data_IF_032786207897
#
_entry.id   IF_032786207897
#
_cell.length_a   1.000
_cell.length_b   1.000
_cell.length_c   1.000
_cell.angle_alpha   90.00
_cell.angle_beta   90.00
_cell.angle_gamma   90.00
#
_symmetry.space_group_name_H-M   'P 1'
#
loop_
_entity.id
_entity.type
_entity.pdbx_description
1 polymer ?
#
# COMPACT_ATOMS: atom_id res chain seq x y z
N UNK A 1 20.06 -3.64 3.50
CA UNK A 1 19.91 -3.65 4.82
C UNK A 1 19.13 -2.91 5.78
N UNK A 2 20.48 -1.80 5.39
CA UNK A 2 20.13 -0.46 5.94
C UNK A 2 19.00 0.52 5.58
N UNK A 3 18.43 0.35 4.43
CA UNK A 3 17.76 1.61 3.97
C UNK A 3 15.89 0.90 4.72
N UNK A 4 15.72 -0.53 4.86
CA UNK A 4 14.53 -1.21 5.85
C UNK A 4 15.05 -1.08 7.33
N UNK A 5 15.95 -0.90 7.83
CA UNK A 5 15.88 -0.18 9.05
C UNK A 5 15.56 1.28 9.29
N UNK A 6 15.71 1.80 8.68
CA UNK A 6 15.58 2.93 8.13
C UNK A 6 14.38 3.43 8.64
N UNK A 7 13.84 2.86 7.06
CA UNK A 7 12.16 2.93 6.71
C UNK A 7 11.62 2.68 7.90
N UNK A 8 11.71 1.57 8.87
CA UNK A 8 11.03 1.00 9.81
C UNK A 8 11.42 2.09 11.12
N UNK A 9 12.00 2.94 11.52
CA UNK A 9 12.01 3.76 12.52
C UNK A 9 11.27 4.91 12.05
N UNK A 10 11.62 5.34 10.37
CA UNK A 10 11.46 6.70 9.98
C UNK A 10 9.12 6.61 10.43
N UNK A 11 8.64 5.31 9.90
CA UNK A 11 7.26 4.55 10.08
C UNK A 11 6.91 4.72 11.54
N UNK A 12 7.79 4.11 12.21
CA UNK A 12 7.52 4.31 14.23
C UNK A 12 7.50 5.85 14.86
N UNK A 13 7.83 6.82 14.56
CA UNK A 13 8.87 7.57 15.11
C UNK A 13 8.57 8.69 14.75
N UNK A 14 7.99 9.35 13.06
CA UNK A 14 8.40 10.57 12.92
C UNK A 14 6.95 11.17 12.69
N UNK A 15 5.40 10.42 13.14
CA UNK A 15 4.62 10.77 13.55
C UNK A 15 4.57 11.56 14.89
N UNK A 16 4.47 11.06 15.80
CA UNK A 16 4.83 11.39 17.11
C UNK A 16 5.96 12.72 17.11
N UNK A 17 7.14 12.66 16.66
CA UNK A 17 8.26 13.51 16.39
C UNK A 17 7.64 14.66 16.01
N UNK A 18 6.86 14.65 14.90
CA UNK A 18 6.65 15.36 14.13
C UNK A 18 5.47 16.62 14.80
N UNK A 19 4.24 15.78 15.82
CA UNK A 19 3.64 16.74 16.06
C UNK A 19 4.02 17.06 17.38
N UNK A 20 5.17 16.78 18.05
CA UNK A 20 6.26 16.96 19.17
C UNK A 20 6.89 18.55 18.63
N UNK A 21 7.43 18.68 17.44
CA UNK A 21 8.36 19.37 17.17
C UNK A 21 7.17 20.51 16.40
N UNK A 22 6.39 20.69 16.31
CA UNK A 22 5.27 21.60 15.89
C UNK A 22 4.78 22.21 16.63
N UNK A 23 3.96 21.55 17.72
CA UNK A 23 3.77 21.89 19.17
C UNK A 23 4.79 23.12 19.90
N UNK A 24 6.41 22.45 19.82
CA UNK A 24 7.19 23.14 20.34
C UNK A 24 7.42 24.68 19.47
N UNK A 25 7.34 24.72 18.06
CA UNK A 25 7.55 25.89 17.63
C UNK A 25 6.44 26.35 18.18
N UNK A 26 5.52 25.95 18.14
CA UNK A 26 4.04 27.19 18.39
C UNK A 26 4.06 27.72 19.92
N UNK A 27 4.87 26.63 20.60
CA UNK A 27 4.93 27.37 22.25
C UNK A 27 6.14 28.41 22.17
N UNK A 28 7.28 28.28 21.02
CA UNK A 28 8.51 29.44 21.11
C UNK A 28 7.87 30.60 20.35
N UNK A 29 7.31 30.70 19.74
CA UNK A 29 6.49 31.82 19.29
C UNK A 29 7.06 32.03 17.62
N UNK A 30 7.55 30.38 16.75
CA UNK A 30 8.16 30.50 15.65
C UNK A 30 6.76 30.30 14.52
N UNK A 31 6.91 30.96 13.91
CA UNK A 31 5.83 31.12 12.44
C UNK A 31 5.80 29.64 12.20
N UNK A 32 4.51 29.10 12.31
CA UNK A 32 4.07 27.76 11.70
C UNK A 32 2.76 27.90 11.30
N UNK A 33 2.83 27.42 9.50
CA UNK A 33 1.67 27.21 8.89
C UNK A 33 0.58 26.32 8.99
N UNK A 34 -0.89 26.64 9.26
CA UNK A 34 -1.66 26.09 9.14
C UNK A 34 -1.46 24.88 8.63
N UNK A 35 -1.18 24.50 7.55
CA UNK A 35 -0.87 22.95 6.78
C UNK A 35 -0.30 22.49 7.33
N UNK A 36 1.50 22.65 8.02
CA UNK A 36 1.92 21.86 9.15
C UNK A 36 1.27 21.41 10.40
N UNK A 37 0.19 22.23 10.48
CA UNK A 37 -0.35 21.70 12.23
C UNK A 37 -1.34 20.72 11.70
N UNK A 38 -2.33 21.02 10.54
CA UNK A 38 -3.01 20.13 9.91
C UNK A 38 -2.02 18.73 9.68
N UNK A 39 -0.95 18.63 8.88
CA UNK A 39 -0.30 17.72 9.22
C UNK A 39 0.21 17.12 10.43
N UNK A 40 0.96 17.66 11.37
CA UNK A 40 1.10 16.96 12.29
C UNK A 40 0.07 16.29 13.51
N UNK A 41 -1.59 16.77 13.00
CA UNK A 41 -2.79 16.28 14.09
C UNK A 41 -2.55 14.47 12.81
N UNK A 42 -2.12 14.54 12.03
CA UNK A 42 -2.18 13.09 11.57
C UNK A 42 -3.82 12.80 10.87
N UNK A 43 -3.90 11.60 10.07
CA UNK A 43 -4.86 11.15 9.54
C UNK A 43 -6.09 11.34 10.88
N UNK A 44 -7.16 11.57 10.17
CA UNK A 44 -8.65 12.11 10.87
C UNK A 44 -8.72 10.79 11.27
N UNK A 45 -9.34 9.91 12.28
CA UNK A 45 -9.57 8.88 12.96
C UNK A 45 -10.84 8.12 12.56
N UNK A 46 -12.06 9.25 12.44
CA UNK A 46 -13.20 9.29 11.93
C UNK A 46 -13.18 9.16 10.22
N UNK A 47 -12.24 8.79 9.80
CA UNK A 47 -12.67 8.61 8.05
C UNK A 47 -13.59 7.58 8.37
N UNK A 48 -13.94 7.68 6.89
CA UNK A 48 -15.53 6.48 6.66
C UNK A 48 -14.09 5.14 5.85
N UNK A 49 -14.36 3.83 6.74
CA UNK A 49 -13.89 2.84 6.52
C UNK A 49 -15.05 1.71 5.55
N UNK A 50 -14.26 1.53 4.33
CA UNK A 50 -14.60 0.89 3.80
C UNK A 50 -14.25 -0.39 3.64
N UNK A 51 -14.96 -1.72 3.62
CA UNK A 51 -14.55 -3.59 3.87
C UNK A 51 -14.50 -4.06 2.29
N UNK A 52 -14.80 -2.69 1.40
CA UNK A 52 -14.04 -3.22 -0.04
C UNK A 52 -14.48 -1.94 -1.27
N UNK A 53 -14.02 -2.01 -2.39
CA UNK A 53 -14.10 -0.90 -3.19
C UNK A 53 -13.63 -1.58 -4.70
N UNK A 54 -14.80 -0.59 -5.70
CA UNK A 54 -14.21 -1.03 -6.93
C UNK A 54 -13.17 0.41 -7.71
N UNK A 55 -12.22 -0.63 -8.08
CA UNK A 55 -11.31 0.04 -9.14
C UNK A 55 -11.26 -0.06 -10.25
N UNK A 56 -11.79 0.53 -11.43
CA UNK A 56 -11.76 -0.26 -12.90
C UNK A 56 -11.90 -1.79 -13.46
N UNK A 57 -13.14 -2.03 -12.32
CA UNK A 57 -14.11 -3.21 -12.83
C UNK A 57 -13.49 -4.27 -11.86
N UNK A 58 -12.57 -4.59 -11.06
CA UNK A 58 -11.73 -5.17 -10.10
C UNK A 58 -12.70 -4.80 -8.89
N UNK A 59 -13.06 -5.61 -7.80
CA UNK A 59 -13.60 -5.57 -6.56
C UNK A 59 -11.99 -6.25 -5.30
N UNK A 60 -12.06 -4.98 -4.53
CA UNK A 60 -10.72 -5.24 -3.30
C UNK A 60 -11.47 -5.45 -2.39
N UNK A 61 -11.34 -6.10 -1.79
CA UNK A 61 -11.97 -5.91 -0.38
C UNK A 61 -10.50 -6.00 0.90
N UNK A 62 -10.82 -5.73 2.06
CA UNK A 62 -9.78 -5.76 2.95
C UNK A 62 -9.53 -6.72 3.06
N UNK A 63 -7.74 -7.34 3.75
CA UNK A 63 -7.22 -8.77 4.01
C UNK A 63 -8.71 -9.31 5.53
N UNK A 64 -8.69 -7.83 6.09
CA UNK A 64 -9.26 -8.80 7.53
C UNK A 64 -10.68 -9.16 7.22
N UNK A 65 -11.71 -8.38 6.23
CA UNK A 65 -12.70 -9.36 5.26
C UNK A 65 -12.43 -10.58 4.63
N UNK A 66 -11.02 -10.42 3.88
CA UNK A 66 -10.94 -11.90 3.30
C UNK A 66 -10.95 -12.98 4.49
N UNK A 67 -9.93 -12.83 5.20
CA UNK A 67 -9.42 -13.76 5.91
C UNK A 67 -10.65 -14.80 6.97
N UNK A 68 -11.88 -14.46 6.39
CA UNK A 68 -13.04 -15.24 6.79
C UNK A 68 -13.88 -15.58 5.97
N UNK A 69 -13.52 -15.64 4.36
CA UNK A 69 -13.43 -15.94 3.14
C UNK A 69 -13.09 -17.23 2.14
N UNK A 70 -13.50 -17.33 2.13
CA UNK A 70 -12.91 -18.63 0.50
C UNK A 70 -11.82 -18.18 -0.18
N UNK A 71 -12.32 -17.26 -0.60
CA UNK A 71 -11.67 -16.33 -2.23
C UNK A 71 -11.04 -14.94 -1.63
N UNK A 72 -9.86 -15.21 -1.77
CA UNK A 72 -9.09 -13.71 -1.44
C UNK A 72 -8.30 -12.93 -2.83
N UNK A 73 -8.90 -11.69 -3.11
CA UNK A 73 -8.58 -11.11 -3.98
C UNK A 73 -7.42 -9.68 -3.87
N UNK A 74 -6.71 -10.01 -3.25
CA UNK A 74 -5.14 -9.00 -2.53
C UNK A 74 -4.09 -9.72 -2.94
N UNK A 75 -4.41 -10.92 -4.62
CA UNK A 75 -3.02 -11.15 -5.08
C UNK A 75 -2.68 -10.05 -6.30
N UNK A 76 -1.33 -10.02 -6.06
CA UNK A 76 -0.56 -9.65 -7.13
C UNK A 76 -0.80 -10.12 -8.88
N UNK A 77 -1.38 -9.28 -9.70
CA UNK A 77 -1.72 -9.60 -11.19
C UNK A 77 0.14 -9.05 -11.84
N UNK A 78 0.73 -10.33 -11.97
CA UNK A 78 1.75 -9.84 -12.88
C UNK A 78 1.34 -10.48 -14.59
N UNK A 79 1.22 -8.86 -15.05
CA UNK A 79 1.13 -9.24 -16.79
C UNK A 79 2.48 -9.56 -17.65
N UNK A 80 2.63 -10.15 -18.22
CA UNK A 80 4.23 -10.81 -18.75
C UNK A 80 3.52 -10.72 -20.61
N UNK A 81 4.34 -9.86 -20.99
CA UNK A 81 4.16 -10.02 -22.51
C UNK A 81 5.58 -10.73 -23.17
N UNK A 82 5.50 -11.89 -23.99
CA UNK A 82 6.76 -12.64 -24.24
C UNK A 82 6.58 -13.99 -24.88
N UNK A 83 7.22 -13.87 -25.49
CA UNK A 83 7.36 -15.59 -26.00
C UNK A 83 7.22 -16.71 -24.74
N UNK A 84 6.35 -17.37 -24.99
CA UNK A 84 5.78 -18.07 -24.18
C UNK A 84 5.50 -19.53 -24.72
N UNK A 85 6.09 -20.84 -24.16
CA UNK A 85 5.21 -21.99 -24.73
C UNK A 85 4.12 -22.87 -24.18
N UNK A 86 3.04 -23.18 -24.66
CA UNK A 86 1.93 -23.73 -24.52
C UNK A 86 1.97 -24.88 -23.10
N UNK A 87 3.22 -25.54 -23.34
CA UNK A 87 3.78 -26.42 -22.50
C UNK A 87 4.91 -27.26 -22.02
N UNK A 88 5.98 -27.60 -21.05
CA UNK A 88 7.20 -27.52 -20.89
C UNK A 88 7.92 -28.47 -22.04
N UNK A 89 6.54 -29.16 -23.04
CA UNK A 89 6.89 -29.91 -23.80
C UNK A 89 7.15 -29.28 -25.52
N UNK A 90 6.58 -28.17 -25.33
CA UNK A 90 6.27 -27.43 -26.48
C UNK A 90 7.68 -26.44 -26.97
N UNK A 91 8.11 -26.63 -28.16
CA UNK A 91 9.21 -26.15 -28.66
C UNK A 91 9.09 -24.66 -29.47
N UNK A 92 7.88 -24.64 -29.78
CA UNK A 92 7.47 -23.31 -30.73
C UNK A 92 6.79 -22.28 -29.77
N UNK A 93 7.83 -21.24 -30.26
CA UNK A 93 7.79 -19.65 -29.39
C UNK A 93 6.34 -19.06 -30.04
N UNK A 94 5.50 -18.96 -29.00
CA UNK A 94 4.22 -18.07 -29.19
C UNK A 94 4.19 -16.69 -28.57
N UNK A 95 4.20 -15.89 -29.04
CA UNK A 95 3.85 -14.30 -28.67
C UNK A 95 2.69 -14.36 -28.18
N UNK A 96 2.76 -14.28 -26.83
CA UNK A 96 1.70 -13.91 -25.81
C UNK A 96 1.32 -13.19 -24.55
N UNK A 97 0.10 -12.74 -24.33
CA UNK A 97 0.30 -11.83 -22.85
C UNK A 97 -0.24 -12.64 -22.37
N UNK A 98 0.25 -12.94 -20.98
CA UNK A 98 -0.20 -13.70 -20.01
C UNK A 98 -0.12 -13.09 -18.26
N UNK A 99 -0.92 -13.32 -17.97
CA UNK A 99 -1.61 -12.70 -16.46
C UNK A 99 -1.21 -14.48 -15.57
N UNK A 100 -0.43 -13.57 -14.81
CA UNK A 100 0.12 -14.43 -13.94
C UNK A 100 -0.40 -13.88 -12.40
N UNK A 101 -1.23 -14.65 -11.48
CA UNK A 101 -1.77 -14.54 -10.16
C UNK A 101 -0.53 -15.00 -9.43
N UNK A 102 0.10 -14.14 -8.44
CA UNK A 102 0.25 -14.57 -6.69
C UNK A 102 -0.56 -14.33 -5.64
N UNK A 103 -0.59 -15.15 -5.09
CA UNK A 103 -1.47 -15.04 -3.54
C UNK A 103 -0.09 -14.74 -2.75
N UNK A 104 -0.67 -13.43 -2.25
CA UNK A 104 -0.13 -13.16 -0.90
C UNK A 104 -0.15 -13.77 0.53
N UNK A 105 0.34 -14.56 1.10
CA UNK A 105 -0.37 -15.19 2.24
C UNK A 105 0.24 -14.26 3.34
#
# INVERSE_FOLDING_TARGET
>A
MFDYEMNKIHCQYFADWFKKKVARMEEQGDEVTEDLKWLARGPFRSVARYSGYLVKGYRFHTRYREESLRTQNSGVVVTVEGENYASSRDRRHVHSVNNYYEVSR
#
